data_IF_829927165923
#
_entry.id   IF_829927165923
#
_cell.length_a   1.000
_cell.length_b   1.000
_cell.length_c   1.000
_cell.angle_alpha   90.00
_cell.angle_beta   90.00
_cell.angle_gamma   90.00
#
_symmetry.space_group_name_H-M   'P 1'
#
loop_
_entity.id
_entity.type
_entity.pdbx_description
1 polymer ?
#
# COMPACT_ATOMS: atom_id res chain seq x y z
N UNK A 1 5.63 -4.36 -18.66
CA UNK A 1 4.55 -3.88 -18.91
C UNK A 1 3.46 -4.61 -18.22
N UNK A 2 3.83 -6.08 -18.47
CA UNK A 2 2.14 -6.71 -18.20
C UNK A 2 1.85 -7.26 -17.15
N UNK A 3 3.34 -7.25 -16.13
CA UNK A 3 2.74 -7.51 -14.48
C UNK A 3 2.18 -6.40 -13.71
N UNK A 4 3.34 -5.18 -14.26
CA UNK A 4 3.16 -3.91 -13.56
C UNK A 4 1.63 -3.53 -13.69
N UNK A 5 0.92 -3.75 -14.84
CA UNK A 5 -0.41 -3.47 -15.27
C UNK A 5 -0.84 -4.65 -14.33
N UNK A 6 -0.94 -6.02 -13.85
CA UNK A 6 -1.59 -6.81 -13.50
C UNK A 6 -1.96 -6.64 -11.15
N UNK A 7 -0.78 -6.00 -11.41
CA UNK A 7 -0.82 -5.47 -10.20
C UNK A 7 -2.07 -4.24 -9.84
N UNK A 8 -2.04 -3.54 -10.77
CA UNK A 8 -3.40 -2.72 -10.80
C UNK A 8 -4.72 -3.78 -10.71
N UNK A 9 -4.87 -3.99 -12.20
CA UNK A 9 -6.33 -4.19 -13.01
C UNK A 9 -6.30 -5.49 -11.75
N UNK A 10 -5.60 -6.44 -11.22
CA UNK A 10 -6.27 -7.76 -10.73
C UNK A 10 -7.06 -7.44 -9.49
N UNK A 11 -6.34 -5.97 -8.59
CA UNK A 11 -6.63 -5.73 -7.23
C UNK A 11 -7.62 -4.26 -6.71
N UNK A 12 -7.33 -3.54 -8.02
CA UNK A 12 -8.41 -2.34 -8.14
C UNK A 12 -9.45 -2.54 -9.26
N UNK A 13 -10.99 -3.34 -8.87
CA UNK A 13 -11.69 -3.39 -9.64
C UNK A 13 -12.07 -1.92 -10.25
N UNK A 14 -13.19 -1.53 -10.67
CA UNK A 14 -14.03 -0.68 -10.98
C UNK A 14 -14.46 0.24 -9.98
N UNK A 15 -14.81 1.54 -10.06
CA UNK A 15 -15.14 2.24 -9.04
C UNK A 15 -14.56 2.10 -7.50
N UNK A 16 -13.04 1.90 -7.72
CA UNK A 16 -12.07 2.25 -6.94
C UNK A 16 -11.99 3.11 -6.81
N UNK A 17 -11.81 4.26 -5.48
CA UNK A 17 -11.28 5.35 -5.39
C UNK A 17 -9.94 5.32 -4.44
N UNK A 18 -9.34 6.56 -5.07
CA UNK A 18 -7.59 6.44 -4.42
C UNK A 18 -7.94 7.55 -2.89
N UNK A 19 -7.17 6.54 -1.88
CA UNK A 19 -7.49 6.82 -0.55
C UNK A 19 -5.69 7.41 -0.24
N UNK A 20 -5.77 8.98 0.58
CA UNK A 20 -4.11 9.01 1.06
C UNK A 20 -3.46 8.32 1.77
N UNK A 21 -2.12 8.49 1.73
CA UNK A 21 -1.14 7.50 1.81
C UNK A 21 0.49 8.35 2.09
N UNK A 22 0.72 8.21 2.74
CA UNK A 22 2.36 8.89 3.23
C UNK A 22 3.12 8.27 3.60
N UNK A 23 4.10 8.32 3.54
CA UNK A 23 5.64 7.84 3.13
C UNK A 23 6.25 8.38 4.29
N UNK A 24 6.76 7.65 5.31
CA UNK A 24 7.71 8.81 6.64
C UNK A 24 8.97 7.65 6.60
N UNK A 25 10.36 8.43 6.96
CA UNK A 25 11.64 7.73 7.43
C UNK A 25 11.16 7.02 8.94
N UNK A 26 12.28 6.35 9.35
CA UNK A 26 12.59 5.71 10.63
C UNK A 26 12.85 7.12 11.54
N UNK A 27 12.99 8.35 10.79
CA UNK A 27 13.26 9.43 11.86
C UNK A 27 12.25 10.23 11.89
N UNK A 28 11.27 9.71 10.99
CA UNK A 28 9.74 10.84 11.11
C UNK A 28 10.12 12.12 9.91
N UNK A 29 11.34 11.68 9.36
CA UNK A 29 11.20 12.94 7.78
C UNK A 29 10.54 12.45 6.78
N UNK A 30 9.55 13.02 5.99
CA UNK A 30 9.06 12.55 4.92
C UNK A 30 9.80 12.03 3.91
N UNK A 31 9.59 10.90 3.46
CA UNK A 31 10.58 10.11 2.75
C UNK A 31 9.87 9.88 0.94
N UNK A 32 10.26 11.23 0.23
CA UNK A 32 9.46 11.50 -1.12
C UNK A 32 10.39 10.71 -2.19
N UNK A 33 11.33 10.42 -2.31
CA UNK A 33 12.13 9.88 -3.09
C UNK A 33 12.70 8.40 -3.83
N UNK A 34 11.99 7.57 -2.61
CA UNK A 34 12.73 6.09 -2.44
C UNK A 34 11.60 4.91 -2.75
N UNK A 35 10.09 5.00 -2.47
CA UNK A 35 9.53 4.30 -2.75
C UNK A 35 7.77 5.03 -3.00
N UNK A 36 7.74 4.58 -3.80
CA UNK A 36 6.63 4.88 -4.74
C UNK A 36 5.41 4.09 -4.65
N UNK A 37 4.40 4.77 -3.80
CA UNK A 37 2.82 3.98 -3.15
C UNK A 37 1.82 4.55 -3.56
N UNK A 38 0.80 3.83 -3.92
CA UNK A 38 -0.36 4.42 -4.31
C UNK A 38 -1.76 3.36 -3.18
N UNK A 39 -2.50 4.27 -2.27
CA UNK A 39 -3.67 3.35 -2.06
C UNK A 39 -4.99 3.62 -2.16
N UNK A 40 -6.04 2.34 -2.34
CA UNK A 40 -6.93 2.59 -2.95
C UNK A 40 -8.01 2.01 -1.95
N UNK A 41 -9.29 2.46 -1.74
CA UNK A 41 -10.50 1.79 -0.94
C UNK A 41 -11.55 1.27 -2.58
N UNK A 42 -11.72 0.12 -2.21
CA UNK A 42 -12.52 -0.82 -3.18
C UNK A 42 -14.27 -0.13 -2.87
N UNK A 43 -14.93 -0.79 -3.75
CA UNK A 43 -16.31 -0.51 -3.62
C UNK A 43 -17.00 -2.02 -2.58
N UNK A 44 -15.91 -2.70 -2.35
CA UNK A 44 -16.18 -4.18 -1.33
C UNK A 44 -16.28 -3.63 -0.61
N UNK A 45 -14.84 -2.89 -0.18
CA UNK A 45 -14.43 -2.06 1.35
C UNK A 45 -12.86 -2.48 1.44
N UNK A 46 -12.47 -3.48 0.40
CA UNK A 46 -11.04 -3.73 0.92
C UNK A 46 -10.11 -2.59 0.36
N UNK A 47 -9.04 -2.12 1.42
CA UNK A 47 -7.75 -1.68 1.12
C UNK A 47 -6.84 -2.37 -0.11
N UNK A 48 -6.17 -1.56 -0.46
CA UNK A 48 -5.29 -1.67 -1.43
C UNK A 48 -3.72 -0.85 -1.22
N UNK A 49 -2.84 -1.99 -1.51
CA UNK A 49 -1.86 -0.81 -1.94
C UNK A 49 -0.37 -1.25 -2.51
N UNK A 50 -0.47 -0.55 -3.42
CA UNK A 50 0.47 -1.05 -4.46
C UNK A 50 1.90 -0.11 -3.94
N UNK A 51 3.08 -0.57 -3.92
CA UNK A 51 4.31 -0.43 -3.51
C UNK A 51 5.10 -1.18 -4.69
N UNK A 52 6.18 0.31 -5.06
CA UNK A 52 7.07 -0.19 -5.61
C UNK A 52 8.38 0.51 -5.06
N UNK A 53 9.50 -0.39 -5.14
CA UNK A 53 10.79 0.28 -4.93
C UNK A 53 11.38 -0.24 -6.19
N UNK A 54 11.88 0.74 -6.87
CA UNK A 54 12.66 1.17 -8.30
C UNK A 54 14.23 0.80 -7.26
N UNK A 55 14.77 1.20 -6.23
CA UNK A 55 15.98 0.94 -5.56
C UNK A 55 16.49 -1.07 -5.65
N UNK A 56 17.35 -1.31 -5.74
CA UNK A 56 18.12 -2.76 -5.50
C UNK A 56 17.69 -3.53 -4.04
N UNK A 57 17.67 -2.53 -3.22
CA UNK A 57 18.28 -2.99 -2.01
C UNK A 57 16.53 -3.31 -1.37
N UNK A 58 16.95 -4.44 -0.67
CA UNK A 58 15.69 -4.88 0.30
C UNK A 58 15.43 -3.92 1.51
N UNK A 59 14.01 -3.33 0.90
CA UNK A 59 13.41 -2.35 2.04
C UNK A 59 12.17 -3.07 3.02
N UNK A 60 12.13 -2.74 4.37
CA UNK A 60 11.21 -2.92 5.25
C UNK A 60 9.98 -1.83 5.29
N UNK A 61 9.14 -2.10 4.71
CA UNK A 61 7.87 -1.16 4.90
C UNK A 61 6.66 -1.53 5.69
N UNK A 62 6.56 -0.71 7.05
CA UNK A 62 5.69 -0.72 7.93
C UNK A 62 4.46 -0.37 7.25
N UNK A 63 3.80 -0.47 7.42
CA UNK A 63 2.16 0.22 6.99
C UNK A 63 1.38 0.12 8.08
N UNK A 64 0.74 1.14 8.18
CA UNK A 64 0.00 1.80 9.04
C UNK A 64 -1.38 2.00 9.07
N UNK A 65 -2.23 1.08 9.75
CA UNK A 65 -3.28 1.58 8.41
C UNK A 65 -4.67 2.65 9.68
N UNK A 66 -4.69 3.70 9.83
CA UNK A 66 -4.97 4.70 10.97
C UNK A 66 -6.32 4.11 11.19
N UNK A 67 -7.08 4.20 10.53
CA UNK A 67 -8.54 3.60 10.72
C UNK A 67 -9.15 2.23 11.74
N UNK A 68 -7.90 1.53 11.45
CA UNK A 68 -7.94 0.32 11.93
C UNK A 68 -7.61 0.11 13.57
N UNK A 69 -6.31 1.11 13.00
CA UNK A 69 -4.96 0.68 14.37
C UNK A 69 -4.49 -0.43 13.74
N UNK A 70 -4.23 -0.89 12.69
CA UNK A 70 -3.63 -1.89 12.35
C UNK A 70 -1.81 -1.57 11.52
N UNK A 71 -1.03 -2.40 12.10
CA UNK A 71 0.48 -2.18 11.74
C UNK A 71 1.01 -3.33 11.42
N UNK A 72 1.31 -3.46 10.31
CA UNK A 72 2.21 -4.60 9.65
C UNK A 72 3.48 -4.53 8.42
N UNK A 73 4.60 -5.34 9.00
CA UNK A 73 5.65 -4.92 7.93
C UNK A 73 5.73 -5.67 6.69
N UNK A 74 5.73 -4.92 5.19
CA UNK A 74 5.85 -5.31 4.23
C UNK A 74 7.40 -5.18 3.26
N UNK A 75 7.76 -6.74 3.36
CA UNK A 75 9.05 -6.96 2.68
C UNK A 75 9.31 -6.88 1.39
N UNK A 76 10.05 -5.80 0.78
CA UNK A 76 10.19 -5.12 -0.56
C UNK A 76 11.44 -5.39 -1.19
N UNK A 77 11.58 -6.53 -1.74
CA UNK A 77 12.85 -6.95 -2.37
C UNK A 77 13.24 -5.30 -3.53
N UNK A 78 14.29 -5.41 -3.74
CA UNK A 78 14.85 -4.55 -5.00
C UNK A 78 14.44 -4.63 -6.18
N UNK A 79 14.02 -3.93 -7.24
CA UNK A 79 13.77 -3.72 -8.69
C UNK A 79 12.12 -4.21 -8.44
N UNK A 80 11.36 -4.25 -7.36
CA UNK A 80 10.06 -4.90 -7.20
C UNK A 80 9.12 -4.30 -6.89
N UNK A 81 7.72 -4.83 -7.15
CA UNK A 81 6.27 -4.23 -7.14
C UNK A 81 5.42 -4.98 -6.61
N UNK A 82 4.68 -4.83 -5.32
CA UNK A 82 4.00 -5.67 -4.22
C UNK A 82 2.77 -4.58 -4.11
N UNK A 83 1.81 -5.67 -4.40
CA UNK A 83 0.62 -5.30 -3.79
C UNK A 83 -0.30 -5.91 -2.53
N UNK A 84 -0.21 -5.43 -1.52
CA UNK A 84 -0.87 -5.74 -0.27
C UNK A 84 -2.47 -5.51 -0.25
N UNK A 85 -2.92 -6.49 0.11
CA UNK A 85 -4.92 -6.37 -0.10
C UNK A 85 -5.13 -6.90 1.53
N UNK A 86 -6.05 -5.87 2.35
CA UNK A 86 -6.79 -6.25 3.47
C UNK A 86 -8.30 -5.64 3.66
N UNK A 87 -8.79 -6.65 4.23
CA UNK A 87 -10.22 -6.20 4.84
C UNK A 87 -10.02 -5.13 6.06
N UNK A 88 -10.48 -4.29 5.83
CA UNK A 88 -10.45 -2.99 7.42
C UNK A 88 -11.42 -3.94 7.99
N UNK A 89 -11.08 -3.84 9.49
CA UNK A 89 -11.90 -4.63 11.13
C UNK A 89 -13.50 -3.87 10.39
N UNK A 90 -14.54 -4.15 10.65
CA UNK A 90 -16.25 -3.56 10.91
C UNK A 90 -15.66 -2.33 11.99
N UNK A 91 -15.74 -1.02 11.54
CA UNK A 91 -16.15 -0.12 12.54
C UNK A 91 -17.40 -1.04 13.30
N UNK A 92 -16.89 -1.02 15.08
CA UNK A 92 -17.74 -1.57 15.91
C UNK A 92 -18.73 -0.21 15.42
N UNK A 93 -19.99 -0.18 15.38
CA UNK A 93 -21.02 0.52 15.73
C UNK A 93 -21.41 0.41 17.04
N UNK A 94 -20.87 1.46 17.97
CA UNK A 94 -21.11 2.14 18.70
C UNK A 94 -22.84 2.39 18.72
#
# INVERSE_FOLDING_TARGET
MFYAMAHFSRFVPRDSVVISSTLFSADGAKLEENVEHIAFQTPNGLRVLVLINPDQSLRNISVFDEVEGRRWTVPLAGDSIVTAVWKPKKALKE
#
